data_IF_875652928944
#
_entry.id   IF_875652928944
#
_cell.length_a   1.000
_cell.length_b   1.000
_cell.length_c   1.000
_cell.angle_alpha   90.00
_cell.angle_beta   90.00
_cell.angle_gamma   90.00
#
_symmetry.space_group_name_H-M   'P 1'
#
loop_
_entity.id
_entity.type
_entity.pdbx_description
1 polymer ?
#
# COMPACT_ATOMS: atom_id res chain seq x y z
N UNK A 1 25.51 -11.56 -23.43
CA UNK A 1 24.26 -10.13 -23.83
C UNK A 1 23.03 -10.65 -24.44
N UNK A 2 22.63 -10.45 -23.52
CA UNK A 2 21.42 -10.22 -23.62
C UNK A 2 20.51 -8.93 -24.56
N UNK A 3 19.90 -9.03 -25.86
CA UNK A 3 19.42 -8.47 -26.19
C UNK A 3 18.70 -7.63 -25.80
N UNK A 4 18.62 -6.39 -24.71
CA UNK A 4 17.78 -5.20 -24.37
C UNK A 4 16.75 -5.39 -25.46
N UNK A 5 15.84 -5.97 -25.60
CA UNK A 5 14.65 -6.12 -26.65
C UNK A 5 14.04 -4.09 -26.74
N UNK A 6 13.93 -3.94 -27.76
CA UNK A 6 13.52 -2.31 -27.90
C UNK A 6 11.88 -1.99 -27.22
N UNK A 7 11.64 -1.34 -26.26
CA UNK A 7 10.61 -1.08 -25.28
C UNK A 7 10.12 -0.07 -26.23
N UNK A 8 9.39 -0.33 -27.01
CA UNK A 8 8.08 0.63 -27.55
C UNK A 8 7.47 1.67 -26.31
N UNK A 9 7.42 2.95 -26.59
CA UNK A 9 6.85 3.72 -26.08
C UNK A 9 5.26 4.15 -26.65
N UNK A 10 4.75 3.34 -27.58
CA UNK A 10 3.66 3.45 -28.25
C UNK A 10 3.02 2.03 -27.91
N UNK A 11 1.93 2.19 -27.22
CA UNK A 11 1.44 0.73 -26.80
C UNK A 11 -0.49 0.76 -27.37
N UNK A 12 -0.58 0.07 -28.37
CA UNK A 12 -1.61 0.49 -29.17
C UNK A 12 -2.91 0.05 -28.45
N UNK A 13 -3.76 0.85 -28.42
CA UNK A 13 -4.86 0.72 -27.81
C UNK A 13 -5.06 0.91 -25.92
N UNK A 14 -4.09 1.54 -26.01
CA UNK A 14 -3.68 2.28 -24.42
C UNK A 14 -4.98 3.27 -24.15
N UNK A 15 -5.76 3.36 -23.60
CA UNK A 15 -6.46 4.67 -22.96
C UNK A 15 -5.59 5.71 -22.84
N UNK A 16 -5.96 7.10 -23.20
CA UNK A 16 -5.17 8.27 -22.85
C UNK A 16 -5.98 8.39 -21.38
N UNK A 17 -4.45 8.90 -20.84
CA UNK A 17 -5.35 9.08 -19.17
C UNK A 17 -5.29 10.64 -18.77
N UNK A 18 -6.76 11.10 -18.43
CA UNK A 18 -7.02 12.33 -18.83
C UNK A 18 -7.42 13.24 -16.87
N UNK A 19 -7.31 13.98 -17.15
CA UNK A 19 -7.31 15.01 -15.73
C UNK A 19 -8.82 15.28 -15.56
N UNK A 20 -9.43 15.43 -14.40
CA UNK A 20 -10.51 15.56 -13.77
C UNK A 20 -11.64 16.55 -14.65
N UNK A 21 -10.76 17.61 -15.29
CA UNK A 21 -11.61 18.91 -15.98
C UNK A 21 -11.88 18.76 -17.28
N UNK A 22 -11.22 17.03 -17.77
CA UNK A 22 -11.58 16.56 -19.33
C UNK A 22 -12.79 15.47 -19.02
N UNK A 23 -13.24 14.93 -18.32
CA UNK A 23 -13.95 14.01 -17.63
C UNK A 23 -13.48 12.89 -17.00
N UNK A 24 -11.98 12.93 -16.69
CA UNK A 24 -11.12 11.67 -16.30
C UNK A 24 -11.41 11.53 -15.07
N UNK A 25 -11.40 10.09 -14.44
CA UNK A 25 -11.78 9.84 -13.37
C UNK A 25 -10.65 8.83 -12.31
N UNK A 26 -11.32 8.51 -11.56
CA UNK A 26 -10.44 6.98 -10.81
C UNK A 26 -10.62 6.30 -11.19
N UNK A 27 -11.70 5.23 -12.05
CA UNK A 27 -12.30 4.33 -12.93
C UNK A 27 -10.90 4.55 -14.07
N UNK A 28 -10.97 5.71 -14.59
CA UNK A 28 -9.90 5.24 -15.92
C UNK A 28 -8.59 5.30 -15.63
N UNK A 29 -8.12 5.94 -14.37
CA UNK A 29 -6.72 5.45 -13.90
C UNK A 29 -6.82 4.07 -13.59
N UNK A 30 -7.16 3.47 -12.98
CA UNK A 30 -7.61 1.75 -12.66
C UNK A 30 -7.26 0.97 -13.77
N UNK A 31 -8.34 1.45 -14.90
CA UNK A 31 -8.51 0.79 -16.22
C UNK A 31 -6.94 0.96 -16.78
N UNK A 32 -6.25 1.75 -17.01
CA UNK A 32 -5.32 2.26 -17.62
C UNK A 32 -3.99 1.28 -16.73
N UNK A 33 -4.10 1.47 -15.42
CA UNK A 33 -2.93 0.74 -14.48
C UNK A 33 -2.76 -0.73 -15.09
N UNK A 34 -4.00 -1.12 -14.78
CA UNK A 34 -4.98 -2.86 -15.17
C UNK A 34 -3.78 -2.96 -16.82
N UNK A 35 -4.66 -1.91 -18.00
CA UNK A 35 -3.98 -2.37 -19.51
C UNK A 35 -2.62 -2.45 -18.99
N UNK A 36 -2.02 -1.58 -18.38
CA UNK A 36 0.15 -1.38 -18.33
C UNK A 36 0.21 -2.67 -17.96
N UNK A 37 -0.12 -3.22 -16.85
CA UNK A 37 0.01 -4.52 -16.10
C UNK A 37 0.11 -5.96 -17.11
N UNK A 38 -1.40 -5.70 -18.01
CA UNK A 38 -1.77 -6.84 -19.03
C UNK A 38 -1.08 -6.76 -20.19
N UNK A 39 -0.90 -5.80 -20.55
CA UNK A 39 -0.15 -5.79 -21.62
C UNK A 39 1.12 -5.16 -22.06
N UNK A 40 1.87 -4.50 -21.44
CA UNK A 40 2.92 -4.10 -21.19
C UNK A 40 4.24 -4.58 -20.24
N UNK A 41 3.74 -4.63 -19.09
CA UNK A 41 4.59 -5.42 -17.75
C UNK A 41 4.91 -6.72 -18.23
N UNK A 42 4.03 -7.61 -18.63
CA UNK A 42 4.30 -9.39 -18.69
C UNK A 42 4.93 -9.38 -19.65
N UNK A 43 5.51 -8.72 -20.57
CA UNK A 43 6.50 -8.24 -21.76
C UNK A 43 7.63 -8.21 -21.29
N UNK A 44 7.75 -7.45 -20.74
CA UNK A 44 9.06 -6.71 -19.98
C UNK A 44 9.70 -8.05 -19.01
N UNK A 45 10.91 -8.09 -19.41
CA UNK A 45 11.98 -8.55 -19.03
C UNK A 45 11.97 -8.30 -16.97
N UNK A 46 12.25 -8.76 -16.49
CA UNK A 46 11.49 -8.32 -14.85
C UNK A 46 10.87 -7.33 -14.90
N UNK A 47 9.96 -7.40 -15.41
CA UNK A 47 8.50 -6.52 -15.44
C UNK A 47 7.84 -6.42 -13.64
N UNK A 48 7.84 -7.87 -13.30
CA UNK A 48 7.21 -7.84 -12.57
C UNK A 48 7.69 -6.61 -11.06
N UNK A 49 8.24 -6.56 -11.06
CA UNK A 49 8.95 -5.18 -9.85
C UNK A 49 8.27 -4.27 -10.22
N UNK A 50 8.23 -3.63 -11.61
CA UNK A 50 7.48 -2.31 -12.06
C UNK A 50 6.22 -2.47 -11.35
N UNK A 51 5.38 -3.77 -11.39
CA UNK A 51 4.28 -3.61 -11.59
C UNK A 51 4.07 -3.54 -10.58
N UNK A 52 4.87 -3.64 -9.66
CA UNK A 52 4.98 -3.58 -7.99
C UNK A 52 4.65 -2.45 -7.62
N UNK A 53 5.12 -1.57 -8.15
CA UNK A 53 5.39 -0.05 -7.91
C UNK A 53 3.93 0.66 -8.25
N UNK A 54 3.43 0.12 -9.53
CA UNK A 54 2.00 0.41 -9.69
C UNK A 54 1.16 0.53 -9.24
N UNK A 55 0.78 -0.93 -8.67
CA UNK A 55 -0.26 -1.56 -7.33
C UNK A 55 0.04 -1.47 -6.17
N UNK A 56 1.58 -1.20 -5.90
CA UNK A 56 1.39 -0.72 -4.11
C UNK A 56 1.99 0.67 -4.10
N UNK A 57 2.50 1.68 -4.97
CA UNK A 57 3.38 2.17 -5.42
C UNK A 57 4.29 2.35 -3.74
N UNK A 58 5.15 2.03 -3.84
CA UNK A 58 6.12 1.59 -3.44
C UNK A 58 7.31 0.44 -3.93
N UNK A 59 8.40 1.02 -3.85
CA UNK A 59 9.86 0.75 -4.43
C UNK A 59 9.37 -0.84 -3.90
N UNK A 60 9.72 -2.28 -4.61
CA UNK A 60 10.52 -3.89 -4.56
C UNK A 60 11.40 -3.57 -3.50
N UNK A 61 11.18 -4.25 -2.46
CA UNK A 61 12.52 -4.93 -1.33
C UNK A 61 13.45 -5.76 -2.13
N UNK A 62 14.35 -5.57 -2.82
CA UNK A 62 15.56 -5.58 -3.62
C UNK A 62 15.85 -6.54 -2.34
N UNK A 63 16.28 -7.80 -1.87
CA UNK A 63 17.66 -7.94 -0.52
C UNK A 63 18.89 -8.65 -1.53
N UNK A 64 19.59 -8.03 -0.89
CA UNK A 64 21.18 -8.44 -1.36
C UNK A 64 21.55 -9.68 -0.73
N UNK A 65 21.90 -10.90 -1.59
CA UNK A 65 22.35 -11.66 -1.11
C UNK A 65 23.14 -12.22 0.38
N UNK A 66 23.34 -13.03 1.10
CA UNK A 66 23.85 -12.57 2.58
C UNK A 66 25.68 -12.91 2.03
N UNK A 67 26.33 -12.29 2.81
CA UNK A 67 27.92 -12.71 2.58
C UNK A 67 28.31 -13.52 3.00
N UNK A 68 29.27 -14.69 2.30
CA UNK A 68 29.83 -15.74 2.34
C UNK A 68 30.15 -15.54 4.21
N UNK A 69 30.38 -16.65 5.35
CA UNK A 69 31.07 -17.07 6.02
C UNK A 69 32.47 -17.38 6.09
N UNK A 70 33.39 -16.86 6.67
CA UNK A 70 34.97 -17.27 6.29
C UNK A 70 34.77 -19.13 5.95
N UNK A 71 33.99 -20.19 6.49
CA UNK A 71 34.08 -21.29 6.30
C UNK A 71 33.71 -21.77 4.81
N UNK A 72 33.02 -20.95 4.05
CA UNK A 72 31.81 -20.94 2.93
C UNK A 72 32.61 -20.81 2.12
N UNK A 73 34.11 -19.39 2.19
CA UNK A 73 34.54 -19.13 1.22
C UNK A 73 35.66 -20.25 0.75
N UNK A 74 36.12 -21.29 1.50
CA UNK A 74 36.56 -22.13 1.29
C UNK A 74 36.26 -22.79 0.07
N UNK A 75 34.86 -23.53 0.10
CA UNK A 75 34.17 -24.52 -0.48
C UNK A 75 33.72 -23.04 -2.21
N UNK A 76 34.42 -23.93 -2.56
CA UNK A 76 34.29 -23.45 -4.20
C UNK A 76 33.23 -23.57 -5.01
N UNK A 77 31.89 -24.53 -4.37
CA UNK A 77 30.87 -24.36 -4.69
C UNK A 77 30.07 -23.68 -4.22
N UNK A 78 30.10 -23.14 -3.10
CA UNK A 78 29.55 -21.89 -2.39
C UNK A 78 29.72 -20.81 -2.97
N UNK A 79 31.09 -20.06 -2.91
CA UNK A 79 31.45 -18.91 -3.96
C UNK A 79 30.71 -19.18 -5.43
N UNK A 80 31.13 -20.02 -6.05
CA UNK A 80 30.43 -19.98 -7.56
C UNK A 80 28.24 -19.86 -6.95
N UNK A 81 27.95 -20.18 -6.09
CA UNK A 81 26.76 -19.87 -6.18
C UNK A 81 25.96 -18.48 -5.67
N UNK A 82 27.33 -18.17 -4.67
CA UNK A 82 27.15 -16.23 -3.84
C UNK A 82 27.71 -15.99 -5.27
N UNK A 83 28.20 -15.62 -6.23
CA UNK A 83 29.18 -15.08 -7.34
C UNK A 83 27.65 -14.98 -8.44
N UNK A 84 27.01 -15.94 -8.32
CA UNK A 84 25.31 -15.85 -9.25
C UNK A 84 24.24 -15.71 -9.08
N UNK A 85 24.29 -15.51 -7.50
CA UNK A 85 22.79 -14.91 -6.76
C UNK A 85 23.29 -13.20 -6.98
N UNK A 86 24.48 -12.94 -6.95
CA UNK A 86 25.09 -11.48 -6.70
C UNK A 86 25.15 -11.18 -8.37
N UNK A 87 24.96 -11.75 -8.96
CA UNK A 87 25.02 -11.17 -10.84
C UNK A 87 23.63 -11.43 -10.90
N UNK A 88 22.76 -11.98 -10.33
CA UNK A 88 20.83 -12.18 -11.00
C UNK A 88 20.68 -10.74 -9.96
N UNK A 89 21.09 -10.72 -8.87
CA UNK A 89 20.89 -9.68 -8.34
C UNK A 89 21.15 -8.39 -8.59
N UNK A 90 22.49 -7.74 -9.16
CA UNK A 90 22.83 -6.58 -10.15
C UNK A 90 21.73 -6.66 -11.32
N UNK A 91 21.64 -7.79 -12.01
CA UNK A 91 20.95 -7.93 -13.03
C UNK A 91 19.70 -7.34 -12.74
N UNK A 92 18.50 -8.02 -11.92
CA UNK A 92 17.43 -7.62 -11.80
C UNK A 92 17.15 -5.65 -11.29
N UNK A 93 18.34 -5.43 -10.75
CA UNK A 93 18.23 -4.07 -9.91
C UNK A 93 18.81 -3.65 -11.38
N UNK A 94 19.30 -3.31 -12.21
CA UNK A 94 19.64 -3.20 -13.83
C UNK A 94 18.71 -3.06 -14.28
N UNK A 95 17.94 -3.93 -14.93
CA UNK A 95 15.87 -4.55 -15.13
C UNK A 95 15.22 -3.30 -14.72
N UNK A 96 15.36 -3.07 -13.00
CA UNK A 96 14.32 -2.72 -12.41
C UNK A 96 14.26 -0.83 -12.90
N UNK A 97 15.57 -0.71 -12.77
CA UNK A 97 16.31 1.10 -13.18
C UNK A 97 15.43 1.03 -14.67
N UNK A 98 16.20 0.32 -15.35
CA UNK A 98 15.63 0.31 -16.86
C UNK A 98 14.40 0.34 -17.32
N UNK A 99 13.54 -0.61 -16.86
CA UNK A 99 11.92 -0.38 -16.77
C UNK A 99 11.10 0.55 -15.82
N UNK A 100 11.59 1.01 -15.08
CA UNK A 100 11.47 2.24 -14.54
C UNK A 100 11.10 3.97 -15.14
N UNK A 101 12.45 3.73 -15.61
CA UNK A 101 12.78 4.97 -16.93
C UNK A 101 11.68 4.67 -17.92
N UNK A 102 11.74 3.40 -18.71
CA UNK A 102 10.92 3.13 -19.90
C UNK A 102 9.42 3.49 -19.11
N UNK A 103 8.83 2.83 -18.08
CA UNK A 103 7.88 3.15 -17.53
C UNK A 103 7.20 4.64 -17.13
N UNK A 104 7.79 5.62 -16.54
CA UNK A 104 7.55 6.65 -16.21
C UNK A 104 7.73 7.27 -17.63
N UNK A 105 8.18 7.35 -18.76
CA UNK A 105 8.28 7.69 -20.20
C UNK A 105 6.79 7.37 -20.93
N UNK A 106 6.81 6.39 -20.71
CA UNK A 106 5.45 5.66 -21.22
C UNK A 106 3.73 6.18 -20.78
N UNK A 107 4.04 6.14 -19.81
CA UNK A 107 2.69 6.75 -18.86
C UNK A 107 2.37 8.55 -19.27
N UNK A 108 3.88 9.04 -18.94
CA UNK A 108 3.72 10.76 -19.29
C UNK A 108 3.43 10.76 -20.94
N UNK A 109 3.61 9.72 -21.74
CA UNK A 109 3.74 10.14 -23.32
C UNK A 109 2.07 9.56 -23.35
N UNK A 110 1.17 8.99 -22.80
CA UNK A 110 -0.32 8.39 -22.22
C UNK A 110 -1.00 9.32 -21.73
N UNK A 111 -0.79 10.38 -21.20
CA UNK A 111 -1.29 11.29 -20.59
C UNK A 111 -1.90 12.42 -21.56
N UNK A 112 -2.81 13.15 -21.30
CA UNK A 112 -3.31 14.35 -22.21
C UNK A 112 -2.47 15.63 -21.94
N UNK A 113 -2.61 16.51 -22.37
CA UNK A 113 -1.54 17.82 -22.29
C UNK A 113 -2.03 18.68 -21.05
N UNK A 114 -3.33 18.56 -20.36
CA UNK A 114 -3.68 18.92 -19.22
C UNK A 114 -3.15 18.13 -18.16
N UNK A 115 -3.46 16.97 -18.11
CA UNK A 115 -2.94 16.09 -17.44
C UNK A 115 -1.33 16.41 -17.29
N UNK A 116 -0.79 16.29 -18.48
CA UNK A 116 1.06 16.66 -18.27
C UNK A 116 1.24 17.88 -17.83
N UNK A 117 0.38 19.36 -17.93
CA UNK A 117 0.87 20.04 -17.51
C UNK A 117 0.75 20.33 -15.99
N UNK A 118 -0.44 19.70 -15.19
CA UNK A 118 -0.46 19.82 -13.54
C UNK A 118 0.60 18.92 -13.16
N UNK A 119 0.98 17.82 -13.81
CA UNK A 119 2.31 17.02 -12.97
C UNK A 119 3.09 18.34 -13.22
N UNK A 120 3.48 18.85 -14.71
CA UNK A 120 4.51 19.69 -14.63
C UNK A 120 4.79 20.85 -13.45
N UNK A 121 3.72 21.30 -13.37
CA UNK A 121 2.87 22.42 -12.30
C UNK A 121 3.50 22.07 -10.99
N UNK A 122 3.35 20.44 -10.25
CA UNK A 122 3.52 20.47 -9.13
C UNK A 122 4.70 20.06 -8.69
N UNK A 123 4.74 20.37 -7.36
CA UNK A 123 6.20 20.59 -6.70
C UNK A 123 7.41 19.32 -6.94
N UNK A 124 8.16 19.58 -6.77
CA UNK A 124 9.49 18.35 -7.01
C UNK A 124 9.24 17.91 -8.05
N UNK A 125 8.40 18.23 -9.44
CA UNK A 125 8.27 17.58 -10.62
C UNK A 125 9.72 17.71 -11.40
N UNK A 126 10.80 18.58 -10.75
CA UNK A 126 11.96 18.61 -11.53
C UNK A 126 12.93 17.56 -11.05
N UNK A 127 12.96 17.51 -9.66
CA UNK A 127 13.72 16.22 -9.10
C UNK A 127 13.18 15.00 -9.59
N UNK A 128 11.67 14.24 -9.65
CA UNK A 128 11.29 13.38 -9.66
C UNK A 128 11.42 13.15 -11.65
N UNK A 129 11.29 13.74 -12.26
CA UNK A 129 11.69 14.08 -13.78
C UNK A 129 12.94 13.85 -13.95
N UNK A 130 13.93 14.50 -13.57
CA UNK A 130 15.54 13.89 -13.62
C UNK A 130 15.77 12.42 -13.31
N UNK A 131 15.20 11.86 -11.68
CA UNK A 131 15.30 10.35 -11.16
C UNK A 131 14.50 9.49 -11.78
N UNK A 132 13.85 10.10 -12.65
CA UNK A 132 12.76 9.07 -13.40
C UNK A 132 12.17 8.42 -12.31
N UNK A 133 11.41 9.05 -11.12
CA UNK A 133 10.75 8.54 -9.98
C UNK A 133 9.50 8.12 -10.18
N UNK A 134 9.29 7.20 -10.68
CA UNK A 134 8.07 6.45 -10.74
C UNK A 134 7.11 6.34 -9.93
N UNK A 135 7.54 6.23 -8.46
CA UNK A 135 6.43 6.73 -7.54
C UNK A 135 5.72 7.86 -6.88
N UNK A 136 6.76 8.85 -6.94
CA UNK A 136 6.17 10.14 -7.17
C UNK A 136 5.05 10.95 -8.27
N UNK A 137 5.52 9.90 -9.41
CA UNK A 137 4.19 10.53 -10.37
C UNK A 137 3.77 9.84 -9.89
N UNK A 138 2.95 8.14 -9.69
CA UNK A 138 1.96 7.78 -9.29
C UNK A 138 1.16 8.20 -8.20
N UNK A 139 1.52 8.78 -7.05
CA UNK A 139 1.36 9.72 -6.61
C UNK A 139 0.62 11.10 -6.71
N UNK A 140 1.41 11.95 -7.56
CA UNK A 140 1.03 13.27 -8.25
C UNK A 140 0.03 12.73 -9.40
N UNK A 141 -0.24 11.45 -9.83
CA UNK A 141 -1.57 11.64 -11.09
C UNK A 141 -2.56 10.89 -10.19
N UNK A 142 -2.89 10.25 -8.81
CA UNK A 142 -3.60 10.30 -8.20
C UNK A 142 -4.17 11.59 -7.23
N UNK A 143 -3.35 11.99 -6.84
CA UNK A 143 -3.87 13.65 -6.42
C UNK A 143 -4.12 14.10 -7.34
N UNK A 144 -3.99 14.03 -8.45
CA UNK A 144 -4.54 15.00 -10.06
C UNK A 144 -6.24 14.59 -9.75
N UNK A 145 -5.85 13.38 -9.89
CA UNK A 145 -7.67 12.30 -10.31
C UNK A 145 -8.39 12.51 -9.37
N UNK A 146 -7.68 12.32 -8.24
CA UNK A 146 -9.10 12.07 -6.74
C UNK A 146 -9.16 13.66 -7.02
N UNK A 147 -8.65 15.13 -6.99
CA UNK A 147 -8.95 16.04 -7.15
C UNK A 147 -7.97 16.84 -5.76
N UNK A 148 -7.16 16.27 -5.20
CA UNK A 148 -6.33 16.61 -4.50
C UNK A 148 -4.85 17.28 -4.32
N UNK A 149 -4.93 18.07 -5.11
CA UNK A 149 -3.78 18.59 -6.23
C UNK A 149 -3.32 19.56 -5.04
N UNK A 150 -1.77 19.39 -4.54
CA UNK A 150 -1.14 20.30 -3.52
C UNK A 150 -1.15 21.54 -3.88
N UNK A 151 -1.99 22.52 -3.29
CA UNK A 151 -1.70 24.00 -3.63
C UNK A 151 -3.33 24.31 -4.00
N UNK A 152 -4.13 23.48 -4.53
CA UNK A 152 -5.48 23.98 -4.82
C UNK A 152 -6.34 23.95 -3.39
N UNK A 153 -6.41 23.06 -2.81
CA UNK A 153 -7.44 23.03 -1.13
C UNK A 153 -6.13 22.79 -0.04
N UNK A 154 -6.28 23.62 0.82
CA UNK A 154 -5.78 23.85 1.87
C UNK A 154 -5.78 22.19 2.28
N UNK A 155 -4.31 21.88 2.78
CA UNK A 155 -4.39 19.98 3.56
C UNK A 155 -5.58 19.80 4.23
N UNK A 156 -5.87 20.74 4.99
CA UNK A 156 -7.27 20.50 6.27
C UNK A 156 -8.26 20.48 5.58
N UNK A 157 -8.91 21.11 4.72
CA UNK A 157 -9.69 21.17 3.65
C UNK A 157 -9.91 19.73 2.78
N UNK A 158 -8.99 19.67 2.36
CA UNK A 158 -8.95 17.96 1.64
C UNK A 158 -9.33 16.76 2.66
N UNK A 159 -8.46 16.71 3.97
CA UNK A 159 -8.68 15.91 5.02
C UNK A 159 -10.08 15.95 5.62
N UNK A 160 -10.89 16.93 5.78
CA UNK A 160 -12.14 16.78 5.99
C UNK A 160 -12.92 16.33 4.98
N UNK A 161 -13.08 17.41 3.81
CA UNK A 161 -13.38 16.33 2.51
C UNK A 161 -13.52 14.44 2.33
N UNK A 162 -12.31 14.35 2.62
CA UNK A 162 -12.06 12.98 2.56
C UNK A 162 -12.63 11.77 3.56
N UNK A 163 -12.70 12.36 5.30
CA UNK A 163 -13.20 11.89 6.07
C UNK A 163 -14.93 12.14 6.08
N UNK A 164 -15.33 13.21 5.29
CA UNK A 164 -16.44 13.58 5.18
C UNK A 164 -17.26 12.52 3.89
N UNK A 165 -16.27 12.16 3.07
CA UNK A 165 -17.47 11.18 2.04
C UNK A 165 -16.68 9.99 2.44
N UNK A 166 -15.58 9.60 3.48
CA UNK A 166 -15.92 8.21 3.91
C UNK A 166 -17.36 8.03 4.96
N UNK A 167 -17.33 9.11 5.59
CA UNK A 167 -18.21 9.37 7.07
C UNK A 167 -19.94 9.28 6.09
N UNK A 168 -20.17 9.81 5.19
CA UNK A 168 -21.19 9.61 4.37
C UNK A 168 -21.64 8.21 3.41
N UNK A 169 -20.47 7.66 2.66
CA UNK A 169 -20.87 6.44 2.39
C UNK A 169 -21.61 5.22 3.21
N UNK A 170 -22.49 4.83 2.49
CA UNK A 170 -23.77 3.75 2.47
C UNK A 170 -23.38 2.40 2.09
N UNK A 171 -23.69 1.46 2.45
CA UNK A 171 -23.72 0.17 1.31
C UNK A 171 -25.15 0.28 0.72
N UNK A 172 -25.20 0.37 -0.41
CA UNK A 172 -26.27 -0.04 -1.19
C UNK A 172 -27.34 -1.19 -1.22
N UNK A 173 -28.57 -1.22 -1.33
CA UNK A 173 -28.40 -2.64 -1.30
C UNK A 173 -28.89 -3.62 -2.04
N UNK A 174 -28.51 -2.83 -3.27
CA UNK A 174 -27.67 -3.97 -4.71
C UNK A 174 -26.14 -4.09 -4.33
N UNK A 175 -25.63 -3.54 -3.35
CA UNK A 175 -24.38 -3.77 -3.59
C UNK A 175 -23.38 -5.19 -3.07
N UNK A 176 -22.59 -5.73 -3.67
CA UNK A 176 -21.94 -6.44 -2.75
C UNK A 176 -21.59 -6.34 -1.63
N UNK A 177 -20.87 -6.92 -0.67
CA UNK A 177 -20.01 -6.85 0.80
C UNK A 177 -18.92 -7.09 0.30
N UNK A 178 -18.38 -7.74 -0.86
CA UNK A 178 -16.73 -7.32 -1.11
C UNK A 178 -16.43 -5.66 -2.21
N UNK A 179 -17.30 -5.76 -3.19
CA UNK A 179 -17.13 -4.48 -3.46
C UNK A 179 -17.30 -3.14 -2.61
N UNK A 180 -18.21 -3.57 -1.22
CA UNK A 180 -18.31 -2.20 -0.37
C UNK A 180 -16.45 -2.09 0.11
N UNK A 181 -16.59 -3.22 1.12
CA UNK A 181 -15.02 -3.37 1.87
C UNK A 181 -14.19 -2.67 0.63
N UNK A 182 -13.64 -3.01 -0.76
CA UNK A 182 -13.41 -2.59 -1.15
C UNK A 182 -13.43 -0.58 -1.15
N UNK A 183 -14.10 -0.80 -1.62
CA UNK A 183 -14.57 0.92 -2.15
C UNK A 183 -14.32 1.70 -0.36
N UNK A 184 -14.45 1.15 0.24
CA UNK A 184 -14.05 1.77 1.44
C UNK A 184 -12.80 1.66 2.06
N UNK A 185 -12.28 0.76 1.52
CA UNK A 185 -10.72 0.40 2.37
C UNK A 185 -10.03 1.46 1.23
N UNK A 186 -10.30 1.67 -0.08
CA UNK A 186 -9.44 2.71 -0.86
C UNK A 186 -9.88 3.75 -0.46
N UNK A 187 -11.16 4.28 0.51
CA UNK A 187 -10.96 5.74 0.70
C UNK A 187 -10.53 5.87 1.94
N UNK A 188 -10.53 5.50 2.67
CA UNK A 188 -9.84 5.11 4.02
C UNK A 188 -7.87 5.06 3.55
N UNK A 189 -7.45 4.39 2.51
CA UNK A 189 -6.13 4.46 2.28
C UNK A 189 -5.56 5.87 1.76
N UNK A 190 -6.68 6.38 1.21
CA UNK A 190 -6.69 8.00 0.73
C UNK A 190 -6.18 9.12 1.40
N UNK A 191 -7.44 9.16 2.60
CA UNK A 191 -7.41 9.78 3.53
C UNK A 191 -6.01 9.11 4.34
N UNK A 192 -5.52 8.08 4.70
CA UNK A 192 -4.53 7.93 5.57
C UNK A 192 -2.79 7.97 5.03
N UNK A 193 -3.25 8.53 3.76
CA UNK A 193 -1.88 8.75 2.56
C UNK A 193 -1.34 10.12 3.16
N UNK A 194 -2.33 11.00 3.30
CA UNK A 194 -2.26 12.52 4.06
C UNK A 194 -2.62 12.78 4.92
N UNK A 195 -3.59 12.01 5.82
CA UNK A 195 -3.87 12.56 7.35
C UNK A 195 -3.98 11.86 8.40
N UNK A 196 -2.09 10.98 7.55
CA UNK A 196 -1.65 9.80 9.12
C UNK A 196 -2.98 8.62 9.25
N UNK A 197 -2.56 7.78 10.42
CA UNK A 197 -3.96 6.37 10.40
C UNK A 197 -4.53 6.82 10.72
N UNK A 198 -5.93 6.40 10.15
CA UNK A 198 -7.03 6.70 9.86
C UNK A 198 -7.72 6.24 11.73
N UNK A 199 -8.59 7.33 12.05
CA UNK A 199 -9.24 7.28 13.32
C UNK A 199 -8.19 7.23 14.16
N UNK A 200 -6.95 7.45 14.72
CA UNK A 200 -5.74 7.18 15.34
C UNK A 200 -6.32 8.09 16.65
N UNK A 201 -5.86 7.85 17.62
CA UNK A 201 -5.71 8.54 18.79
C UNK A 201 -4.15 8.73 19.53
N UNK A 202 -4.45 9.44 20.72
CA UNK A 202 -3.21 9.34 21.32
C UNK A 202 -3.18 8.23 22.44
N UNK A 203 -4.51 7.62 22.90
CA UNK A 203 -4.94 6.33 23.42
C UNK A 203 -4.52 5.37 22.87
N UNK A 204 -4.36 5.33 21.56
CA UNK A 204 -4.32 3.89 20.27
C UNK A 204 -2.26 3.85 20.49
N UNK A 205 -1.94 5.44 20.66
CA UNK A 205 -0.65 5.46 20.92
C UNK A 205 0.39 4.69 22.49
N UNK A 206 -0.75 4.25 23.24
CA UNK A 206 -0.28 3.57 24.23
C UNK A 206 -0.51 2.36 24.80
N UNK A 207 -1.57 2.04 23.91
CA UNK A 207 -1.85 0.87 24.25
C UNK A 207 -0.82 -0.98 23.44
N UNK A 208 -0.09 -0.26 22.82
CA UNK A 208 0.95 -0.94 21.91
C UNK A 208 2.37 -0.89 23.00
N UNK A 209 2.73 0.21 23.52
CA UNK A 209 3.66 0.33 24.35
C UNK A 209 3.12 -0.69 25.56
N UNK A 210 1.98 -0.60 26.40
CA UNK A 210 1.42 -1.91 27.57
C UNK A 210 1.34 -2.84 27.25
N UNK A 211 1.02 -3.10 26.01
CA UNK A 211 0.99 -4.48 25.55
C UNK A 211 3.00 -5.31 25.62
N UNK A 212 3.44 -4.49 24.76
CA UNK A 212 4.55 -4.69 24.65
C UNK A 212 5.52 -4.62 26.47
N UNK A 213 5.23 -3.78 27.31
CA UNK A 213 5.96 -4.10 28.61
C UNK A 213 4.86 -5.49 29.43
N UNK A 214 3.96 -5.57 28.69
CA UNK A 214 3.04 -7.08 29.63
C UNK A 214 3.93 -7.88 28.42
N UNK A 215 4.45 -8.00 27.43
CA UNK A 215 5.20 -9.23 27.23
C UNK A 215 6.11 -9.14 27.39
N UNK A 216 7.33 -8.13 27.39
CA UNK A 216 8.69 -8.24 28.19
C UNK A 216 8.21 -9.25 29.63
N UNK A 217 7.37 -8.92 30.52
CA UNK A 217 6.99 -9.26 31.69
C UNK A 217 6.81 -10.74 31.78
N UNK A 218 5.85 -11.38 31.00
CA UNK A 218 5.80 -12.66 30.68
C UNK A 218 7.15 -12.95 29.81
N UNK A 219 7.92 -12.88 28.97
CA UNK A 219 9.21 -13.24 28.39
C UNK A 219 9.90 -13.41 29.89
N UNK A 220 10.18 -12.66 30.69
CA UNK A 220 10.69 -12.72 31.71
C UNK A 220 10.43 -13.46 32.68
N UNK A 221 9.69 -13.58 33.01
CA UNK A 221 9.04 -15.01 33.64
C UNK A 221 9.11 -16.41 33.24
N UNK A 222 8.91 -16.50 31.85
CA UNK A 222 8.93 -17.84 31.21
C UNK A 222 10.37 -18.23 31.26
N UNK A 223 11.56 -17.11 31.66
CA UNK A 223 13.32 -17.68 31.25
C UNK A 223 13.04 -18.33 32.12
N UNK A 224 13.96 -19.75 32.10
CA UNK A 224 14.33 -20.69 33.48
C UNK A 224 15.30 -20.19 34.36
N UNK A 225 15.52 -19.37 33.63
CA UNK A 225 16.99 -18.70 34.36
C UNK A 225 16.50 -16.74 35.06
N UNK A 226 15.25 -16.47 34.51
CA UNK A 226 14.95 -14.65 34.76
C UNK A 226 15.93 -13.71 34.17
N UNK A 227 16.74 -14.00 33.38
CA UNK A 227 17.79 -13.49 32.56
C UNK A 227 17.35 -13.28 31.30
N UNK A 228 16.78 -14.22 30.40
CA UNK A 228 16.47 -13.80 29.04
C UNK A 228 15.19 -12.53 28.92
N UNK A 229 16.00 -11.94 28.22
CA UNK A 229 15.16 -10.80 28.17
C UNK A 229 14.80 -10.81 26.55
N UNK A 230 13.18 -10.24 26.03
CA UNK A 230 13.56 -9.83 24.20
C UNK A 230 14.46 -9.13 23.89
N UNK A 231 14.40 -9.95 22.56
CA UNK A 231 15.40 -8.43 21.65
C UNK A 231 14.35 -7.69 20.82
N UNK A 232 15.13 -6.74 20.43
CA UNK A 232 14.28 -5.47 20.01
C UNK A 232 14.05 -5.77 18.53
N UNK A 233 13.57 -6.92 17.88
CA UNK A 233 13.11 -7.03 16.98
C UNK A 233 12.06 -7.91 17.54
N UNK A 234 11.95 -9.08 18.84
CA UNK A 234 10.89 -9.41 19.36
C UNK A 234 9.68 -8.51 19.36
N UNK A 235 10.39 -7.30 20.36
CA UNK A 235 9.56 -6.03 21.05
C UNK A 235 8.94 -5.09 19.69
N UNK A 236 9.80 -5.07 18.55
CA UNK A 236 9.24 -4.33 17.64
C UNK A 236 8.09 -5.02 16.92
N UNK A 237 8.08 -6.58 16.67
CA UNK A 237 7.14 -7.55 16.06
C UNK A 237 5.95 -7.59 16.94
N UNK A 238 6.01 -7.51 18.41
CA UNK A 238 4.94 -7.56 19.03
C UNK A 238 4.14 -6.29 19.04
N UNK A 239 5.06 -4.90 19.23
CA UNK A 239 4.26 -3.46 18.80
C UNK A 239 3.72 -3.21 17.13
N UNK A 240 4.35 -4.07 16.37
CA UNK A 240 3.60 -3.93 15.08
C UNK A 240 2.28 -4.82 15.05
N UNK A 241 2.07 -6.14 15.38
CA UNK A 241 1.33 -6.61 15.73
C UNK A 241 0.25 -6.16 16.16
N UNK A 242 0.16 -5.76 16.87
CA UNK A 242 -0.41 -4.70 17.92
C UNK A 242 -1.20 -3.84 17.15
N UNK A 243 -0.47 -2.88 16.93
CA UNK A 243 -0.87 -1.55 15.80
C UNK A 243 -1.76 -1.96 14.96
N UNK A 244 -1.12 -2.89 14.12
CA UNK A 244 -1.84 -3.28 12.80
C UNK A 244 -3.31 -4.07 13.76
N UNK A 245 -3.32 -4.54 14.84
CA UNK A 245 -4.73 -5.06 15.41
C UNK A 245 -5.49 -4.07 15.42
N UNK A 246 -5.38 -2.81 16.38
CA UNK A 246 -6.04 -1.55 16.45
C UNK A 246 -6.79 -0.72 15.58
N UNK A 247 -5.54 -0.86 14.29
CA UNK A 247 -6.04 -0.08 12.98
C UNK A 247 -6.71 -1.03 12.16
N UNK A 248 -7.13 -2.16 12.22
CA UNK A 248 -8.11 -3.40 11.39
C UNK A 248 -9.34 -3.03 11.92
N UNK A 249 -9.19 -3.20 13.55
CA UNK A 249 -10.26 -2.87 14.12
C UNK A 249 -11.12 -1.45 14.25
N UNK A 250 -10.67 -0.70 13.88
CA UNK A 250 -10.78 1.06 13.30
C UNK A 250 -11.32 0.72 12.14
N UNK A 251 -10.75 0.27 11.15
CA UNK A 251 -11.33 0.33 9.68
C UNK A 251 -12.85 -0.71 9.87
N UNK A 252 -12.65 -2.14 10.18
CA UNK A 252 -13.68 -2.79 10.81
C UNK A 252 -14.98 -2.01 11.46
N UNK A 253 -14.96 -1.31 12.62
CA UNK A 253 -15.97 -0.45 13.07
C UNK A 253 -16.21 0.39 12.14
N UNK A 254 -15.84 0.96 11.17
CA UNK A 254 -16.25 2.08 10.54
C UNK A 254 -16.77 1.46 8.99
N UNK A 255 -16.30 0.15 8.63
CA UNK A 255 -17.00 -0.65 7.30
C UNK A 255 -18.69 -0.78 8.13
N UNK A 256 -18.85 -1.47 9.32
CA UNK A 256 -19.80 -1.67 9.99
C UNK A 256 -21.01 -0.95 10.10
N UNK A 257 -20.22 0.31 10.77
CA UNK A 257 -21.43 1.50 11.19
C UNK A 257 -21.73 1.97 9.65
N UNK A 258 -21.55 1.92 8.44
CA UNK A 258 -22.08 1.86 7.30
C UNK A 258 -22.32 0.98 6.58
N UNK A 259 -22.70 -0.31 7.10
CA UNK A 259 -22.99 -1.65 6.35
C UNK A 259 -24.37 -1.14 6.49
N UNK A 260 -25.42 -2.29 4.97
CA UNK A 260 -26.29 -1.86 5.32
C UNK A 260 -27.38 -2.11 6.56
N UNK A 261 -28.47 -1.65 7.39
CA UNK A 261 -28.60 -1.61 8.36
C UNK A 261 -29.66 -2.82 8.55
N UNK A 262 -30.80 -3.12 7.02
CA UNK A 262 -31.62 -4.00 6.94
C UNK A 262 -31.04 -5.35 6.61
N UNK A 263 -30.05 -5.36 6.11
CA UNK A 263 -29.17 -7.00 5.34
C UNK A 263 -28.61 -7.38 6.61
N UNK A 264 -28.13 -6.77 7.33
CA UNK A 264 -26.96 -6.65 8.46
C UNK A 264 -27.11 -6.46 9.80
N UNK A 265 -28.62 -5.82 9.58
CA UNK A 265 -28.72 -5.74 11.57
C UNK A 265 -29.25 -6.43 12.75
N UNK A 266 -29.46 -7.58 12.56
CA UNK A 266 -28.85 -8.37 14.10
C UNK A 266 -27.39 -8.60 13.96
N UNK A 267 -26.42 -8.93 12.83
CA UNK A 267 -25.01 -9.09 13.06
C UNK A 267 -24.59 -8.01 13.43
N UNK A 268 -25.11 -6.69 12.94
CA UNK A 268 -24.47 -5.79 14.05
C UNK A 268 -24.82 -5.54 15.06
N UNK A 269 -26.51 -6.15 15.83
CA UNK A 269 -26.70 -5.85 16.98
C UNK A 269 -25.74 -7.49 18.06
N UNK A 270 -25.72 -8.40 17.38
CA UNK A 270 -24.62 -9.10 17.61
C UNK A 270 -22.93 -8.50 18.23
N UNK A 271 -22.52 -8.18 17.21
CA UNK A 271 -20.88 -7.78 16.89
C UNK A 271 -20.78 -5.98 17.90
N UNK A 272 -22.09 -5.55 17.66
CA UNK A 272 -22.32 -4.11 18.57
C UNK A 272 -21.91 -4.64 19.87
N UNK A 273 -22.79 -5.98 20.53
CA UNK A 273 -22.55 -6.05 21.76
C UNK A 273 -20.88 -6.20 22.33
N UNK A 274 -20.02 -6.92 21.39
CA UNK A 274 -18.64 -7.77 21.70
C UNK A 274 -17.51 -6.05 21.44
N UNK A 275 -18.06 -5.28 20.67
CA UNK A 275 -17.38 -4.00 20.01
C UNK A 275 -17.71 -2.59 20.39
N UNK A 276 -18.81 -2.28 21.14
CA UNK A 276 -19.01 -1.11 21.45
C UNK A 276 -19.55 -1.07 22.60
N UNK A 277 -19.17 -2.70 23.26
CA UNK A 277 -19.56 -2.30 24.50
C UNK A 277 -18.14 -3.21 25.14
N UNK A 278 -17.00 -2.38 26.64
CA UNK A 278 -16.43 -3.05 26.88
C UNK A 278 -16.45 -4.86 26.74
N UNK A 279 -15.42 -5.45 25.94
CA UNK A 279 -15.05 -6.40 25.47
C UNK A 279 -14.54 -6.97 26.83
N UNK A 280 -15.35 -8.49 27.14
CA UNK A 280 -14.35 -9.40 28.29
C UNK A 280 -13.18 -10.16 28.06
N UNK A 281 -12.34 -9.62 27.27
CA UNK A 281 -11.08 -10.06 27.57
C UNK A 281 -10.14 -11.09 26.28
N UNK A 282 -11.07 -11.56 25.53
CA UNK A 282 -10.12 -12.36 24.81
C UNK A 282 -10.51 -12.10 23.38
N UNK A 283 -11.61 -11.62 22.38
CA UNK A 283 -11.73 -11.90 20.93
C UNK A 283 -11.75 -11.14 20.07
N UNK A 284 -10.10 -9.66 19.49
CA UNK A 284 -9.94 -9.45 18.49
C UNK A 284 -9.76 -9.79 17.06
N UNK A 285 -9.28 -10.75 17.02
CA UNK A 285 -8.74 -11.63 16.02
C UNK A 285 -9.12 -12.18 14.82
N UNK A 286 -10.28 -12.34 14.97
CA UNK A 286 -11.11 -12.97 13.89
C UNK A 286 -11.97 -12.26 12.85
N UNK A 287 -12.06 -11.05 12.69
CA UNK A 287 -12.95 -9.88 12.05
C UNK A 287 -12.93 -10.22 10.42
N UNK A 288 -11.45 -9.88 9.85
CA UNK A 288 -11.50 -9.82 8.49
C UNK A 288 -11.87 -10.98 7.81
N UNK A 289 -11.58 -12.29 8.45
CA UNK A 289 -12.03 -13.17 7.76
C UNK A 289 -13.64 -13.56 8.01
N UNK A 290 -14.38 -12.94 8.76
CA UNK A 290 -15.46 -12.42 8.99
C UNK A 290 -15.75 -12.01 8.26
N UNK A 291 -15.39 -11.47 7.88
CA UNK A 291 -15.87 -10.14 6.56
C UNK A 291 -16.23 -10.40 5.57
N UNK A 292 -15.09 -11.42 4.97
CA UNK A 292 -14.95 -11.46 3.74
C UNK A 292 -15.29 -13.12 3.06
N UNK A 293 -16.17 -13.70 4.37
CA UNK A 293 -16.69 -15.01 4.57
C UNK A 293 -17.80 -15.04 3.90
N UNK A 294 -19.14 -13.74 4.00
CA UNK A 294 -19.96 -13.89 4.11
C UNK A 294 -20.42 -12.64 2.93
#
# INVERSE_FOLDING_TARGET
>A
MSSMGYRSTTVKGLKQLKAPEEDGTEQDLEDFLTSLTDKVIIRWADGGDVGYVLGENAEPKMKEPDPLTAAEEVDARKVKVYDRLMDKYKDRKDAFRANTVAMFQLIMSNMTTTMQNKIKSTDGHLAASKNKDLVWLMSTIDDIVSGYEEGIAPAELALDDAIEQIFKMRQKGSESNEAFVKTMLQAIKDYERRGGPFLWTPAKEKEPKTTVEAAKSKFFAASATGTTVMTKEQEDDVRRIKKKMIKDCSIAMSILKRTNKERFGDLMKELSNNYLKKPNGTHRTDFLKASLEF
#
